data_IF_721079546176
#
_entry.id   IF_721079546176
#
_cell.length_a   1.000
_cell.length_b   1.000
_cell.length_c   1.000
_cell.angle_alpha   90.00
_cell.angle_beta   90.00
_cell.angle_gamma   90.00
#
_symmetry.space_group_name_H-M   'P 1'
#
loop_
_entity.id
_entity.type
_entity.pdbx_description
1 polymer ?
#
# COMPACT_ATOMS: atom_id res chain seq x y z
N UNK A 1 -5.18 1.59 10.01
CA UNK A 1 -5.05 0.24 9.11
C UNK A 1 -5.17 0.45 7.48
N UNK A 2 -6.55 1.22 6.72
CA UNK A 2 -6.48 1.58 5.65
C UNK A 2 -4.83 2.61 5.20
N UNK A 3 -4.40 3.26 5.86
CA UNK A 3 -3.48 3.94 5.24
C UNK A 3 -2.20 3.30 5.44
N UNK A 4 -2.26 2.35 6.08
CA UNK A 4 -0.85 1.37 6.23
C UNK A 4 -1.03 0.21 5.03
N UNK A 5 -2.06 -0.17 5.01
CA UNK A 5 -2.62 -1.16 4.06
C UNK A 5 -2.42 -0.39 2.74
N UNK A 6 -2.84 0.85 2.42
CA UNK A 6 -2.13 1.25 1.29
C UNK A 6 -0.97 1.73 0.67
N UNK A 7 -0.30 1.94 1.76
CA UNK A 7 1.34 2.30 1.97
C UNK A 7 2.02 0.96 1.38
N UNK A 8 1.78 -0.57 2.05
CA UNK A 8 1.96 -1.78 1.62
C UNK A 8 2.11 -1.80 0.83
N UNK A 9 0.83 -1.42 0.24
CA UNK A 9 0.58 -1.86 -1.26
C UNK A 9 -0.38 -3.05 -1.40
N UNK A 10 -1.18 -3.59 0.05
CA UNK A 10 -1.97 -4.45 -0.25
C UNK A 10 -4.17 -4.19 -0.80
N UNK A 11 -4.04 -2.73 -1.35
CA UNK A 11 -5.17 -2.55 -1.48
C UNK A 11 -5.82 -2.76 -2.38
N UNK A 12 -4.97 -3.37 -3.76
CA UNK A 12 -5.58 -3.97 -4.72
C UNK A 12 -6.19 -3.02 -5.74
N UNK A 13 -6.52 -3.03 -7.10
CA UNK A 13 -6.70 -2.39 -8.12
C UNK A 13 -8.21 -1.80 -7.85
N UNK A 14 -9.07 -0.65 -7.33
CA UNK A 14 -10.07 -0.33 -6.97
C UNK A 14 -10.50 -0.80 -5.46
N UNK A 15 -8.84 -1.22 -4.77
CA UNK A 15 -9.66 -1.30 -3.32
C UNK A 15 -9.84 -2.80 -3.39
N UNK A 16 -10.16 -3.48 -4.16
CA UNK A 16 -10.94 -5.02 -4.18
C UNK A 16 -9.88 -6.03 -3.18
N UNK A 17 -8.92 -5.98 -2.89
CA UNK A 17 -8.13 -6.23 -1.68
C UNK A 17 -8.59 -6.20 -0.56
N UNK A 18 -9.10 -4.76 0.02
CA UNK A 18 -9.15 -3.89 1.04
C UNK A 18 -11.00 -4.80 1.25
N UNK A 19 -11.55 -4.79 0.50
CA UNK A 19 -12.87 -5.13 0.23
C UNK A 19 -13.24 -6.26 0.62
N UNK A 20 -12.45 -7.11 -0.02
CA UNK A 20 -12.89 -8.94 0.40
C UNK A 20 -11.67 -9.54 1.58
N UNK A 21 -11.17 -8.56 2.06
CA UNK A 21 -10.15 -9.29 3.59
C UNK A 21 -10.84 -9.21 4.34
N UNK A 22 -10.84 -11.04 4.69
CA UNK A 22 -11.07 -11.67 5.83
C UNK A 22 -10.21 -11.84 6.89
N UNK A 23 -10.87 -12.21 8.37
CA UNK A 23 -9.69 -12.26 9.39
C UNK A 23 -8.88 -13.64 9.07
N UNK A 24 -9.37 -14.62 8.04
CA UNK A 24 -8.50 -15.78 7.42
C UNK A 24 -7.48 -15.58 6.90
N UNK A 25 -7.66 -14.13 6.16
CA UNK A 25 -6.22 -14.01 5.00
C UNK A 25 -5.27 -13.25 5.89
N UNK A 26 -5.22 -13.07 7.34
CA UNK A 26 -3.99 -12.97 8.03
C UNK A 26 -3.27 -13.90 8.62
N UNK A 27 -2.12 -13.88 8.12
CA UNK A 27 -1.18 -14.89 8.88
C UNK A 27 -0.15 -14.12 9.96
N UNK A 28 -0.25 -14.38 11.71
CA UNK A 28 0.49 -13.33 12.05
C UNK A 28 1.91 -13.71 12.40
N UNK A 29 1.95 -15.22 12.25
CA UNK A 29 3.43 -16.19 11.75
C UNK A 29 3.87 -15.57 11.06
N UNK A 30 3.52 -15.33 9.85
CA UNK A 30 4.43 -15.78 8.87
C UNK A 30 4.45 -13.99 8.48
N UNK A 31 3.19 -13.34 9.15
CA UNK A 31 3.49 -12.14 8.51
C UNK A 31 3.01 -11.62 7.25
N UNK A 32 1.85 -12.68 6.86
CA UNK A 32 1.46 -12.61 5.45
C UNK A 32 -0.13 -11.73 5.36
N UNK A 33 -0.40 -11.33 4.50
CA UNK A 33 -1.92 -11.11 3.85
C UNK A 33 -1.88 -11.67 2.49
N UNK A 34 -3.11 -12.74 2.39
CA UNK A 34 -3.42 -13.01 1.08
C UNK A 34 -4.53 -12.35 0.26
N UNK A 35 -4.49 -11.92 -0.57
CA UNK A 35 -4.91 -11.05 -1.47
C UNK A 35 -5.99 -11.73 -1.96
N UNK A 36 -7.16 -10.71 -2.45
CA UNK A 36 -8.29 -11.63 -3.56
C UNK A 36 -8.00 -12.43 -4.72
N UNK A 37 -7.28 -12.13 -5.40
CA UNK A 37 -6.69 -12.99 -6.25
C UNK A 37 -5.41 -14.24 -5.98
N UNK A 38 -5.79 -14.84 -4.91
CA UNK A 38 -4.73 -15.89 -4.14
C UNK A 38 -3.54 -15.50 -4.05
N UNK A 39 -3.23 -14.70 -4.66
CA UNK A 39 -1.63 -14.17 -4.05
C UNK A 39 -1.05 -13.82 -2.87
N UNK A 40 -0.19 -14.21 -1.77
CA UNK A 40 0.58 -13.85 -0.76
C UNK A 40 1.28 -13.18 -0.73
N UNK A 41 0.93 -11.78 0.34
CA UNK A 41 1.84 -10.62 0.39
C UNK A 41 2.58 -10.60 1.82
N UNK A 42 4.04 -10.23 2.17
CA UNK A 42 4.51 -9.98 3.52
C UNK A 42 4.23 -8.51 3.57
N UNK A 43 3.84 -8.54 4.89
CA UNK A 43 3.51 -7.10 5.31
C UNK A 43 4.33 -7.11 7.02
N UNK A 44 4.58 -5.35 7.32
CA UNK A 44 4.89 -5.13 8.59
C UNK A 44 4.21 -5.72 9.61
N UNK A 45 4.66 -5.77 10.87
CA UNK A 45 4.09 -6.42 11.60
C UNK A 45 3.06 -5.35 12.38
N UNK A 46 3.57 -3.60 12.23
CA UNK A 46 2.52 -2.85 12.39
C UNK A 46 1.02 -2.78 11.74
N UNK A 47 1.24 -3.60 10.22
CA UNK A 47 0.14 -3.90 9.95
C UNK A 47 -0.79 -5.01 9.91
N UNK A 48 0.21 -6.16 10.35
CA UNK A 48 -0.81 -7.26 10.88
C UNK A 48 -1.70 -6.62 12.35
N UNK A 49 -0.87 -6.19 13.11
CA UNK A 49 -1.31 -5.67 14.26
C UNK A 49 -2.70 -4.95 13.75
N UNK A 50 -2.20 -3.80 13.15
CA UNK A 50 -4.05 -3.28 13.33
C UNK A 50 -4.76 -3.43 12.17
N UNK A 51 -4.54 -4.23 11.58
CA UNK A 51 -5.94 -5.35 10.61
C UNK A 51 -6.64 -6.18 12.12
N UNK A 52 -5.80 -7.11 12.56
CA UNK A 52 -6.23 -7.87 13.25
C UNK A 52 -7.13 -6.75 14.72
N UNK A 53 -6.38 -5.84 14.93
CA UNK A 53 -7.30 -4.68 15.76
C UNK A 53 -8.14 -4.10 14.96
N UNK A 54 -8.76 -4.17 13.85
CA UNK A 54 -9.40 -3.52 13.13
C UNK A 54 -10.65 -4.45 13.02
N UNK A 55 -10.38 -5.64 13.26
CA UNK A 55 -11.38 -6.43 12.88
C UNK A 55 -12.16 -7.24 14.38
N UNK A 56 -11.68 -6.37 15.32
CA UNK A 56 -12.08 -7.09 16.84
C UNK A 56 -13.58 -5.78 16.48
N UNK A 57 -13.35 -4.64 16.01
CA UNK A 57 -14.44 -3.51 16.17
C UNK A 57 -15.86 -4.56 15.04
N UNK A 58 -16.37 -4.72 15.98
CA UNK A 58 -17.98 -5.27 15.85
C UNK A 58 -19.34 -4.50 15.67
N UNK A 59 -18.94 -4.02 16.88
CA UNK A 59 -20.22 -2.45 17.15
C UNK A 59 -19.70 -1.53 16.83
N UNK A 60 -20.80 -0.02 16.44
CA UNK A 60 -20.58 0.72 16.40
C UNK A 60 -21.79 1.64 16.93
N UNK A 61 -21.53 2.76 17.67
CA UNK A 61 -22.44 3.34 18.27
C UNK A 61 -23.27 4.53 17.04
N UNK A 62 -24.32 4.37 17.37
CA UNK A 62 -25.17 4.97 16.22
C UNK A 62 -24.76 6.28 16.70
N UNK A 63 -24.63 7.46 15.42
CA UNK A 63 -24.37 9.08 15.42
C UNK A 63 -25.69 9.52 16.17
N UNK A 64 -26.82 9.05 15.32
CA UNK A 64 -28.32 9.75 15.76
C UNK A 64 -28.78 9.21 17.32
N UNK A 65 -28.34 8.42 17.34
CA UNK A 65 -29.05 6.88 18.31
C UNK A 65 -28.12 6.93 19.31
N UNK A 66 -27.31 7.46 20.06
CA UNK A 66 -26.15 6.99 21.11
C UNK A 66 -26.37 5.75 21.60
N UNK A 67 -27.45 5.44 22.51
CA UNK A 67 -27.82 4.60 23.03
C UNK A 67 -27.77 3.39 22.35
N UNK A 68 -27.98 3.24 20.82
CA UNK A 68 -27.97 2.14 20.09
C UNK A 68 -26.60 1.77 19.38
N UNK A 69 -26.27 0.38 19.85
CA UNK A 69 -25.34 -0.19 18.99
C UNK A 69 -26.08 -1.11 17.32
N UNK A 70 -24.71 -0.71 16.80
CA UNK A 70 -25.06 -1.44 15.69
C UNK A 70 -24.12 -2.51 15.29
N UNK A 71 -24.48 -3.84 15.37
CA UNK A 71 -23.72 -4.63 14.93
C UNK A 71 -23.29 -5.00 13.22
N UNK A 72 -22.17 -5.69 13.21
CA UNK A 72 -21.47 -6.08 11.95
C UNK A 72 -21.99 -7.29 11.54
N UNK A 73 -22.47 -7.12 10.54
CA UNK A 73 -23.28 -8.29 9.80
C UNK A 73 -22.36 -9.22 8.88
N UNK A 74 -21.11 -8.72 9.09
CA UNK A 74 -19.97 -9.65 7.94
C UNK A 74 -18.75 -9.72 9.42
N UNK A 75 -18.99 -11.08 10.14
CA UNK A 75 -18.01 -11.30 11.57
C UNK A 75 -16.43 -11.70 10.88
N UNK A 76 -16.49 -12.24 9.62
CA UNK A 76 -15.30 -12.20 9.58
C UNK A 76 -14.49 -11.76 8.56
N UNK A 77 -15.16 -10.27 7.98
CA UNK A 77 -14.26 -9.01 7.57
C UNK A 77 -13.96 -8.66 8.36
N UNK A 78 -12.69 -8.19 8.14
CA UNK A 78 -11.90 -7.33 8.67
C UNK A 78 -12.29 -5.83 9.16
N UNK A 79 -13.09 -5.45 8.11
CA UNK A 79 -14.26 -4.04 8.24
C UNK A 79 -15.48 -4.22 8.98
N UNK A 80 -15.62 -3.23 9.77
CA UNK A 80 -16.62 -3.09 10.59
C UNK A 80 -17.85 -2.98 9.44
N UNK A 81 -18.92 -3.29 9.27
CA UNK A 81 -20.11 -3.33 8.29
C UNK A 81 -21.37 -3.83 8.61
N UNK A 82 -22.31 -2.82 8.11
CA UNK A 82 -23.69 -3.64 8.03
C UNK A 82 -24.31 -3.95 6.67
N UNK A 83 -23.82 -4.17 5.75
CA UNK A 83 -23.87 -4.36 4.56
C UNK A 83 -23.26 -5.10 3.64
N UNK A 84 -23.33 -5.18 2.60
CA UNK A 84 -22.31 -5.85 1.79
C UNK A 84 -21.10 -4.95 1.31
N UNK A 85 -19.65 -5.68 1.54
CA UNK A 85 -18.80 -4.12 1.20
C UNK A 85 -18.54 -4.05 -0.75
N UNK A 86 -18.58 -3.16 -0.73
CA UNK A 86 -18.58 -2.70 -2.21
C UNK A 86 -17.31 -1.78 -2.16
N UNK A 87 -16.25 -1.75 -3.46
CA UNK A 87 -14.89 -0.86 -3.85
C UNK A 87 -15.26 0.33 -3.48
N UNK A 88 -16.39 0.91 -3.70
CA UNK A 88 -16.84 2.43 -3.60
C UNK A 88 -17.16 2.39 -2.07
N UNK A 89 -17.67 1.79 -1.53
CA UNK A 89 -17.96 2.09 0.04
C UNK A 89 -16.24 2.13 0.63
N UNK A 90 -15.47 0.75 0.50
CA UNK A 90 -13.98 1.42 0.52
C UNK A 90 -13.42 2.62 0.18
N UNK A 91 -13.55 3.09 -1.12
CA UNK A 91 -13.21 4.05 -1.71
C UNK A 91 -13.37 5.61 -0.83
N UNK A 92 -14.75 5.32 -0.50
CA UNK A 92 -15.68 6.61 0.38
C UNK A 92 -14.66 6.59 1.68
N UNK A 93 -15.01 5.44 2.52
CA UNK A 93 -14.08 5.25 4.02
C UNK A 93 -12.79 5.77 3.94
N UNK A 94 -12.11 5.68 2.84
CA UNK A 94 -10.43 6.21 2.74
C UNK A 94 -10.71 7.93 2.82
N UNK A 95 -11.63 8.09 2.05
CA UNK A 95 -11.56 9.50 1.53
C UNK A 95 -12.17 10.29 2.75
N UNK A 96 -13.11 10.14 3.48
CA UNK A 96 -13.23 10.73 4.58
C UNK A 96 -12.46 10.65 5.82
N UNK A 97 -11.38 9.81 6.19
CA UNK A 97 -10.69 9.65 6.81
C UNK A 97 -9.45 10.37 6.31
N UNK A 98 -8.80 10.21 5.10
CA UNK A 98 -8.23 11.28 4.64
C UNK A 98 -8.19 12.67 4.43
N UNK A 99 -9.03 13.26 4.83
CA UNK A 99 -9.75 14.37 4.90
C UNK A 99 -9.78 14.69 6.22
N UNK A 100 -10.30 14.15 7.54
CA UNK A 100 -10.19 14.42 8.53
C UNK A 100 -7.86 14.37 8.95
N UNK A 101 -7.28 13.43 8.33
CA UNK A 101 -6.08 13.75 8.11
C UNK A 101 -5.24 14.46 7.90
N UNK A 102 -5.98 15.29 6.53
CA UNK A 102 -5.20 16.85 6.36
C UNK A 102 -5.44 17.78 7.09
N UNK A 103 -6.56 18.12 7.84
CA UNK A 103 -7.13 19.00 9.17
C UNK A 103 -6.15 18.11 9.93
N UNK A 104 -5.73 17.05 10.20
CA UNK A 104 -4.82 17.01 11.49
C UNK A 104 -3.22 17.19 11.40
N UNK A 105 -3.01 16.93 9.99
CA UNK A 105 -1.60 17.27 9.61
C UNK A 105 -1.15 18.38 9.16
N UNK A 106 -1.88 19.65 8.84
CA UNK A 106 -2.28 20.28 7.86
C UNK A 106 -1.41 20.31 6.35
N UNK A 107 -1.68 19.57 5.90
CA UNK A 107 -0.83 19.36 4.57
C UNK A 107 -2.14 18.42 3.59
N UNK A 108 -2.49 19.58 2.91
CA UNK A 108 -3.46 19.28 1.86
C UNK A 108 -2.90 18.64 0.56
N UNK A 109 -1.68 17.99 0.39
CA UNK A 109 -1.07 17.31 -0.56
C UNK A 109 -1.08 16.10 0.05
N UNK A 110 -1.72 15.36 0.75
CA UNK A 110 -2.11 14.13 0.93
C UNK A 110 -3.37 13.58 0.48
N UNK A 111 -2.46 12.83 -0.56
CA UNK A 111 -3.66 12.20 -1.68
C UNK A 111 -3.63 10.51 -1.06
N UNK A 112 -4.46 9.96 -1.78
CA UNK A 112 -4.65 8.05 -1.87
C UNK A 112 -3.31 7.79 -2.95
N UNK A 113 -3.10 9.14 -3.93
CA UNK A 113 -1.90 8.62 -5.24
C UNK A 113 -0.70 8.92 -4.44
N UNK A 114 -0.40 10.01 -3.18
CA UNK A 114 0.89 10.30 -2.80
C UNK A 114 0.88 9.02 -1.68
N UNK A 115 -0.02 8.52 -0.91
CA UNK A 115 0.24 7.49 0.12
C UNK A 115 0.37 6.46 -0.81
N UNK A 116 -0.09 5.68 -1.56
CA UNK A 116 0.60 4.70 -2.43
C UNK A 116 2.00 4.85 -3.09
N UNK A 117 2.22 5.92 -3.89
CA UNK A 117 3.32 6.52 -4.44
C UNK A 117 4.35 5.92 -3.63
N UNK A 118 4.29 6.86 -1.93
CA UNK A 118 5.74 6.82 -0.88
C UNK A 118 5.71 5.87 -0.50
N UNK A 119 4.64 4.84 -0.49
CA UNK A 119 4.75 3.35 -0.25
C UNK A 119 5.82 2.77 -1.55
N UNK A 120 5.13 2.62 -2.33
CA UNK A 120 5.79 2.26 -3.96
C UNK A 120 7.29 2.58 -3.88
N UNK A 121 7.44 3.49 -3.41
CA UNK A 121 8.95 3.99 -3.32
C UNK A 121 9.99 3.57 -2.59
N UNK A 122 9.14 3.76 -1.20
CA UNK A 122 9.84 3.31 0.07
C UNK A 122 9.99 1.53 -0.19
N UNK A 123 8.88 1.02 -0.61
CA UNK A 123 8.66 -0.96 -0.89
C UNK A 123 10.32 -1.20 -2.05
N UNK A 124 10.29 0.00 -2.93
CA UNK A 124 11.46 -0.22 -4.34
C UNK A 124 12.56 -0.14 -3.82
N UNK A 125 12.86 1.18 -2.85
CA UNK A 125 14.29 1.35 -2.61
C UNK A 125 15.02 0.61 -1.47
N UNK A 126 14.26 0.02 -0.75
CA UNK A 126 14.24 -0.39 0.65
C UNK A 126 14.53 -2.03 0.05
N UNK A 127 13.73 -2.73 -0.65
CA UNK A 127 14.15 -4.01 -1.26
C UNK A 127 16.09 -4.38 -2.03
N UNK A 128 15.47 -2.78 -3.11
CA UNK A 128 16.54 -2.87 -3.93
C UNK A 128 18.06 -2.68 -2.71
N UNK A 129 17.92 -1.87 -1.92
CA UNK A 129 18.93 -1.40 -0.78
C UNK A 129 19.93 -2.48 -0.24
N UNK A 130 18.48 -3.53 0.20
CA UNK A 130 18.48 -4.89 0.76
C UNK A 130 19.22 -5.91 -0.01
N UNK A 131 19.30 -5.75 -1.43
CA UNK A 131 19.70 -6.80 -2.06
C UNK A 131 20.93 -6.41 -2.83
N UNK A 132 21.53 -4.99 -2.32
CA UNK A 132 22.95 -4.79 -2.31
C UNK A 132 23.32 -3.75 -4.18
N UNK A 133 21.93 -2.96 -3.87
CA UNK A 133 21.93 -2.34 -5.83
C UNK A 133 21.92 -0.87 -5.33
N UNK A 134 23.18 -0.09 -6.13
CA UNK A 134 22.95 1.38 -5.52
C UNK A 134 21.56 2.03 -6.49
N UNK A 135 21.06 1.96 -6.15
CA UNK A 135 19.89 3.68 -6.35
C UNK A 135 20.26 4.63 -6.88
N UNK A 136 20.95 5.33 -6.37
CA UNK A 136 21.28 6.18 -6.94
C UNK A 136 22.60 6.29 -8.23
N UNK A 137 23.35 5.68 -8.32
CA UNK A 137 24.39 5.04 -9.42
C UNK A 137 23.47 5.11 -10.58
N UNK A 138 22.49 3.96 -10.31
CA UNK A 138 21.36 3.20 -11.15
C UNK A 138 20.54 4.01 -12.11
N UNK A 139 19.91 4.86 -11.26
CA UNK A 139 19.16 6.02 -11.57
C UNK A 139 19.44 7.51 -11.78
N UNK A 140 20.20 8.00 -11.44
CA UNK A 140 20.98 9.64 -11.51
C UNK A 140 22.15 9.40 -12.38
N UNK A 141 22.73 8.91 -12.45
CA UNK A 141 24.01 8.77 -12.98
C UNK A 141 23.37 8.54 -14.75
N UNK A 142 23.55 10.39 -15.26
CA UNK A 142 22.80 10.51 -16.46
C UNK A 142 24.17 10.54 -17.25
N UNK A 143 25.80 10.67 -16.73
CA UNK A 143 27.16 10.36 -17.61
C UNK A 143 27.21 9.20 -18.26
N UNK A 144 25.72 8.19 -18.29
CA UNK A 144 26.16 6.69 -19.29
C UNK A 144 25.31 6.97 -20.30
N UNK A 145 24.64 8.13 -21.00
CA UNK A 145 24.59 8.35 -22.08
C UNK A 145 25.22 7.25 -23.49
N UNK A 146 26.20 7.12 -22.98
CA UNK A 146 27.39 6.14 -24.24
C UNK A 146 27.31 5.08 -23.50
N UNK A 147 26.84 3.86 -24.72
CA UNK A 147 26.92 2.76 -24.84
C UNK A 147 26.95 1.77 -23.82
N UNK A 148 25.78 1.60 -23.12
CA UNK A 148 25.42 0.50 -22.04
C UNK A 148 25.49 -0.52 -23.02
N UNK A 149 25.31 -0.95 -23.72
CA UNK A 149 25.27 -2.00 -24.78
C UNK A 149 26.24 -2.63 -25.01
N UNK A 150 27.29 -1.80 -24.57
CA UNK A 150 28.59 -2.41 -25.19
C UNK A 150 29.54 -3.36 -23.68
N UNK A 151 28.63 -2.42 -22.82
CA UNK A 151 29.49 -3.37 -21.23
C UNK A 151 28.56 -4.23 -20.75
N UNK A 152 27.87 -5.05 -21.13
CA UNK A 152 27.22 -6.20 -20.90
C UNK A 152 26.29 -5.73 -19.40
N UNK A 153 26.13 -4.53 -19.45
CA UNK A 153 25.14 -4.22 -17.93
C UNK A 153 23.76 -4.30 -18.38
N UNK A 154 23.42 -5.30 -17.32
CA UNK A 154 21.54 -4.95 -17.54
C UNK A 154 21.15 -4.05 -17.30
N UNK A 155 20.16 -3.64 -18.08
CA UNK A 155 19.36 -2.87 -17.82
C UNK A 155 18.51 -2.47 -16.82
N UNK A 156 19.06 -1.04 -15.90
CA UNK A 156 17.90 -0.63 -14.76
C UNK A 156 17.00 -1.60 -14.53
N UNK A 157 15.82 -1.04 -15.68
CA UNK A 157 14.34 -1.43 -15.67
C UNK A 157 14.48 -2.82 -15.27
N UNK A 158 15.69 -4.03 -15.89
CA UNK A 158 15.58 -5.41 -15.50
C UNK A 158 15.70 -5.88 -13.79
N UNK A 159 16.59 -4.60 -13.45
CA UNK A 159 17.17 -5.15 -11.44
C UNK A 159 15.97 -4.53 -10.74
N UNK A 160 15.01 -3.80 -11.38
CA UNK A 160 13.81 -3.53 -10.74
C UNK A 160 12.14 -3.87 -11.14
N UNK A 161 12.45 -4.60 -11.79
CA UNK A 161 10.95 -4.68 -12.04
C UNK A 161 10.33 -5.96 -10.95
N UNK A 162 11.29 -6.72 -10.36
CA UNK A 162 10.65 -8.03 -9.90
C UNK A 162 9.67 -6.79 -8.62
N UNK A 163 10.68 -5.70 -7.87
CA UNK A 163 10.06 -5.46 -6.71
C UNK A 163 8.66 -4.66 -7.31
N UNK A 164 9.06 -4.04 -8.58
CA UNK A 164 7.85 -3.11 -9.18
C UNK A 164 6.81 -3.86 -9.50
N UNK A 165 6.67 -5.25 -9.62
CA UNK A 165 5.63 -6.44 -9.70
C UNK A 165 5.50 -6.91 -8.31
N UNK A 166 6.18 -6.96 -7.56
CA UNK A 166 6.30 -7.74 -6.23
C UNK A 166 4.96 -6.51 -5.34
N UNK A 167 5.39 -5.25 -5.31
CA UNK A 167 4.42 -4.09 -5.22
C UNK A 167 3.26 -4.11 -5.30
N UNK A 168 2.97 -4.96 -6.65
CA UNK A 168 1.46 -5.01 -7.45
C UNK A 168 1.08 -3.83 -7.47
N UNK A 169 1.57 -2.59 -7.70
CA UNK A 169 0.68 -1.47 -8.65
C UNK A 169 0.84 -1.67 -9.66
N UNK A 170 0.22 -0.90 -10.39
CA UNK A 170 0.14 0.17 -12.23
C UNK A 170 1.32 0.99 -11.94
N UNK A 171 1.82 0.85 -11.31
CA UNK A 171 3.25 1.70 -11.22
C UNK A 171 4.54 1.01 -12.27
N UNK A 172 4.81 2.10 -13.55
CA UNK A 172 5.67 1.23 -14.52
C UNK A 172 7.08 1.61 -14.39
N UNK A 173 8.13 1.01 -14.73
CA UNK A 173 9.67 1.75 -14.31
C UNK A 173 9.74 3.10 -14.51
N UNK A 174 9.63 3.44 -15.75
CA UNK A 174 9.13 5.00 -16.47
C UNK A 174 8.92 5.89 -15.04
N UNK A 175 7.86 5.38 -14.49
CA UNK A 175 7.33 6.33 -13.35
C UNK A 175 8.08 6.15 -11.99
N UNK A 176 8.51 5.34 -12.08
CA UNK A 176 9.31 4.72 -10.93
C UNK A 176 10.88 6.02 -11.05
N UNK A 177 11.34 5.42 -12.09
CA UNK A 177 12.59 6.56 -12.32
C UNK A 177 12.32 8.61 -13.00
N UNK A 178 11.19 8.54 -13.29
CA UNK A 178 10.63 9.85 -13.31
C UNK A 178 10.97 10.79 -12.10
N UNK A 179 9.79 9.65 -11.10
CA UNK A 179 9.54 10.00 -9.99
C UNK A 179 10.69 10.42 -8.73
N UNK A 180 11.76 9.44 -9.30
CA UNK A 180 13.24 8.99 -7.78
C UNK A 180 13.72 10.08 -7.87
N UNK A 181 13.91 11.03 -8.47
CA UNK A 181 14.99 12.38 -8.81
C UNK A 181 14.18 13.48 -7.62
N UNK A 182 13.10 13.62 -7.19
CA UNK A 182 12.22 13.99 -6.47
C UNK A 182 11.80 13.52 -5.19
N UNK A 183 12.05 12.25 -4.62
CA UNK A 183 12.23 11.48 -3.84
C UNK A 183 13.86 11.10 -3.47
N UNK A 184 14.66 11.08 -4.06
CA UNK A 184 16.62 11.09 -3.54
C UNK A 184 16.95 11.79 -2.65
N UNK A 185 16.10 12.76 -2.73
CA UNK A 185 16.43 13.85 -1.50
C UNK A 185 16.17 13.78 -0.15
N UNK A 186 15.45 12.70 -0.18
CA UNK A 186 15.15 12.12 1.54
C UNK A 186 15.33 10.70 1.58
N UNK A 187 16.59 10.24 0.91
CA UNK A 187 17.10 9.08 0.76
C UNK A 187 18.15 9.43 1.52
#
# INVERSE_FOLDING_TARGET
SIFVALYEGIAGNYYINLTHLTTADIDPKTRTVRLYEGNTRTVSERLIKLLLETSQIRTLQNKSQPSHLTESLYPDSVWYSTKAMAPESMWRRFRDRLKMMKEIVGDDRLTASTVTSSGFFNYVCSSAVRDGLDIKADLLDTSTKVDKRVAGRVPSEYKYKKYIEEFGSNMSFAYFKYSFSAFAKYL
#
